data_IF_578885423948
#
_entry.id   IF_578885423948
#
_cell.length_a   1.000
_cell.length_b   1.000
_cell.length_c   1.000
_cell.angle_alpha   90.00
_cell.angle_beta   90.00
_cell.angle_gamma   90.00
#
_symmetry.space_group_name_H-M   'P 1'
#
loop_
_entity.id
_entity.type
_entity.pdbx_description
1 polymer ?
#
# COMPACT_ATOMS: atom_id res chain seq x y z
N UNK A 1 10.30 10.60 13.90
CA UNK A 1 10.56 9.96 12.87
C UNK A 1 11.72 10.57 11.74
N UNK A 2 12.71 9.66 11.70
CA UNK A 2 13.99 10.56 10.87
C UNK A 2 13.30 9.81 9.37
N UNK A 3 12.47 10.39 8.50
CA UNK A 3 11.82 9.68 7.43
C UNK A 3 12.69 9.10 6.83
N UNK A 4 13.96 9.56 5.85
CA UNK A 4 14.97 8.63 5.37
C UNK A 4 15.59 7.15 5.41
N UNK A 5 15.95 7.58 7.02
CA UNK A 5 16.39 6.22 7.61
C UNK A 5 15.54 5.09 8.23
N UNK A 6 14.29 5.90 8.37
CA UNK A 6 12.79 4.54 8.11
C UNK A 6 12.86 4.30 6.93
N UNK A 7 12.71 5.02 5.93
CA UNK A 7 12.37 4.40 4.73
C UNK A 7 13.30 3.28 3.88
N UNK A 8 14.77 3.15 4.43
CA UNK A 8 15.69 2.85 4.12
C UNK A 8 15.45 1.63 5.05
N UNK A 9 15.15 1.62 6.50
CA UNK A 9 15.29 0.39 7.11
C UNK A 9 13.99 -0.67 6.67
N UNK A 10 12.66 -0.05 6.11
CA UNK A 10 11.72 -0.55 5.86
C UNK A 10 11.76 -1.20 4.66
N UNK A 11 12.86 -0.47 3.37
CA UNK A 11 12.82 -1.03 2.06
C UNK A 11 14.45 -2.14 2.43
N UNK A 12 14.88 -2.11 3.09
CA UNK A 12 16.17 -3.08 2.96
C UNK A 12 16.54 -3.52 3.49
N UNK A 13 15.67 -3.56 5.19
CA UNK A 13 15.54 -4.43 6.17
C UNK A 13 14.79 -4.82 7.03
N UNK A 14 13.45 -5.22 6.28
CA UNK A 14 12.13 -5.30 6.15
C UNK A 14 12.05 -6.08 8.45
N UNK A 15 12.35 -7.02 7.61
CA UNK A 15 12.20 -8.47 9.11
C UNK A 15 12.82 -7.44 10.53
N UNK A 16 13.90 -6.94 10.64
CA UNK A 16 14.36 -6.14 11.54
C UNK A 16 13.78 -4.86 12.17
N UNK A 17 13.03 -3.98 11.37
CA UNK A 17 12.46 -2.81 11.17
C UNK A 17 11.14 -3.38 12.03
N UNK A 18 10.47 -4.37 11.12
CA UNK A 18 9.22 -5.32 12.46
C UNK A 18 9.32 -5.44 13.17
N UNK A 19 10.47 -5.88 13.44
CA UNK A 19 10.63 -6.88 15.06
C UNK A 19 10.34 -5.77 15.96
N UNK A 20 11.19 -4.44 15.71
CA UNK A 20 11.61 -3.51 16.80
C UNK A 20 10.28 -2.48 16.58
N UNK A 21 9.96 -2.61 15.87
CA UNK A 21 8.03 -1.91 15.55
C UNK A 21 7.45 -1.59 16.54
N UNK A 22 7.11 -0.94 17.91
CA UNK A 22 6.25 -0.84 18.93
C UNK A 22 4.80 -1.28 18.33
N UNK A 23 4.35 -2.55 19.17
CA UNK A 23 3.10 -3.19 18.64
C UNK A 23 1.66 -1.80 19.19
N UNK A 24 2.37 -0.80 19.89
CA UNK A 24 0.85 0.45 20.36
C UNK A 24 1.58 1.81 20.22
N UNK A 25 1.32 2.98 20.13
CA UNK A 25 1.43 4.08 20.62
C UNK A 25 1.07 4.99 19.21
N UNK A 26 -0.01 4.94 19.32
CA UNK A 26 -0.83 5.42 18.27
C UNK A 26 -0.44 5.99 16.42
N UNK A 27 -1.06 6.23 15.94
CA UNK A 27 -1.35 6.03 14.25
C UNK A 27 -0.32 7.42 13.43
N UNK A 28 0.20 8.48 14.60
CA UNK A 28 0.46 9.41 13.78
C UNK A 28 2.15 9.21 12.97
N UNK A 29 2.94 8.65 13.54
CA UNK A 29 4.06 8.32 12.94
C UNK A 29 3.83 7.64 11.48
N UNK A 30 3.23 5.91 11.60
CA UNK A 30 2.89 5.84 10.27
C UNK A 30 2.20 6.44 9.64
N UNK A 31 1.24 7.10 10.38
CA UNK A 31 0.11 7.75 8.77
C UNK A 31 1.56 8.89 7.97
N UNK A 32 1.93 9.66 9.02
CA UNK A 32 2.49 10.75 8.31
C UNK A 32 3.71 9.81 7.15
N UNK A 33 4.61 8.68 8.00
CA UNK A 33 5.19 8.10 6.68
C UNK A 33 4.41 7.97 5.67
N UNK A 34 3.48 7.20 5.55
CA UNK A 34 2.61 6.58 4.49
C UNK A 34 2.28 7.93 3.57
N UNK A 35 1.89 9.39 4.29
CA UNK A 35 1.57 10.20 3.05
C UNK A 35 2.50 10.75 2.71
N UNK A 36 4.16 11.09 3.38
CA UNK A 36 5.20 10.98 2.70
C UNK A 36 5.48 10.90 1.39
N UNK A 37 5.46 9.02 1.33
CA UNK A 37 5.48 8.11 0.63
C UNK A 37 4.64 8.57 -1.07
N UNK A 38 3.49 8.85 -0.06
CA UNK A 38 2.20 9.11 -1.70
C UNK A 38 2.63 9.99 -1.78
N UNK A 39 3.11 11.50 -1.35
CA UNK A 39 2.90 12.36 -1.85
C UNK A 39 4.64 12.75 -2.87
N UNK A 40 5.58 12.18 -2.32
CA UNK A 40 6.60 11.30 -3.05
C UNK A 40 6.05 10.51 -4.69
N UNK A 41 5.17 9.76 -4.20
CA UNK A 41 5.22 9.00 -5.50
C UNK A 41 3.86 9.60 -6.60
N UNK A 42 3.18 10.46 -5.75
CA UNK A 42 2.43 11.05 -6.56
C UNK A 42 3.16 11.99 -7.46
N UNK A 43 4.22 13.05 -6.86
CA UNK A 43 5.09 13.91 -7.92
C UNK A 43 5.95 13.43 -8.83
N UNK A 44 6.56 12.14 -8.52
CA UNK A 44 7.32 10.78 -9.21
C UNK A 44 6.72 10.29 -10.38
N UNK A 45 5.26 10.35 -10.46
CA UNK A 45 4.25 9.78 -11.51
C UNK A 45 3.97 10.84 -11.80
N UNK A 46 3.48 11.91 -11.96
CA UNK A 46 3.59 13.48 -13.11
C UNK A 46 4.27 13.42 -13.71
N UNK A 47 5.99 13.65 -13.35
CA UNK A 47 6.95 13.69 -13.83
C UNK A 47 7.20 12.29 -14.77
N UNK A 48 7.00 11.77 -14.00
CA UNK A 48 7.38 10.71 -15.24
C UNK A 48 6.31 10.15 -16.56
N UNK A 49 4.90 10.97 -16.06
CA UNK A 49 4.03 11.24 -17.47
C UNK A 49 4.48 12.26 -18.01
N UNK A 50 4.57 13.16 -17.62
CA UNK A 50 5.20 14.31 -18.56
C UNK A 50 6.16 13.75 -19.31
N UNK A 51 7.53 13.32 -18.82
CA UNK A 51 8.44 12.82 -20.03
C UNK A 51 8.32 11.49 -20.90
N UNK A 52 7.44 10.70 -20.64
CA UNK A 52 6.38 9.51 -21.67
C UNK A 52 5.72 10.81 -22.82
N UNK A 53 4.85 11.49 -22.44
CA UNK A 53 4.21 12.41 -23.00
C UNK A 53 4.91 13.10 -24.39
N UNK A 54 6.29 13.76 -23.74
CA UNK A 54 7.36 14.36 -24.63
C UNK A 54 8.37 13.65 -25.29
N UNK A 55 8.34 12.25 -24.89
CA UNK A 55 9.05 11.80 -25.37
C UNK A 55 8.30 10.93 -27.05
N UNK A 56 7.00 10.49 -26.26
CA UNK A 56 6.45 10.32 -27.73
C UNK A 56 5.50 11.31 -28.61
N UNK A 57 5.68 12.45 -28.87
CA UNK A 57 5.86 13.22 -29.18
C UNK A 57 4.21 14.09 -29.58
N UNK A 58 3.75 13.87 -28.21
CA UNK A 58 2.28 14.64 -27.69
C UNK A 58 2.76 15.89 -27.79
N UNK A 59 1.46 16.54 -28.71
CA UNK A 59 0.70 18.22 -28.69
C UNK A 59 -0.11 18.20 -27.55
N UNK A 60 0.49 17.80 -25.87
CA UNK A 60 -0.85 17.21 -24.84
C UNK A 60 -0.18 19.00 -24.57
N UNK A 61 -1.64 19.45 -24.53
CA UNK A 61 -2.03 20.53 -23.76
C UNK A 61 -1.95 20.40 -22.49
N UNK A 62 -1.42 21.80 -21.37
CA UNK A 62 -0.89 22.28 -20.19
C UNK A 62 -2.36 21.77 -18.86
N UNK A 63 -3.70 21.77 -19.99
CA UNK A 63 -5.28 21.65 -19.41
C UNK A 63 -5.09 20.32 -19.04
N UNK A 64 -4.60 19.63 -20.14
CA UNK A 64 -4.34 17.60 -20.10
C UNK A 64 -3.41 17.24 -19.21
N UNK A 65 -2.60 17.83 -19.01
CA UNK A 65 -1.68 17.60 -17.97
C UNK A 65 -2.44 17.81 -16.26
N UNK A 66 -3.02 18.71 -16.29
CA UNK A 66 -3.83 18.90 -15.23
C UNK A 66 -4.75 17.84 -14.77
N UNK A 67 -5.78 17.72 -15.58
CA UNK A 67 -6.62 16.31 -15.78
C UNK A 67 -5.65 15.02 -15.21
N UNK A 68 -4.82 14.86 -16.00
CA UNK A 68 -4.46 14.05 -15.62
C UNK A 68 -3.21 13.70 -14.61
N UNK A 69 -2.68 14.45 -13.92
CA UNK A 69 -2.14 15.38 -12.36
C UNK A 69 -3.61 14.41 -11.57
N UNK A 70 -4.54 15.43 -11.74
CA UNK A 70 -5.81 14.85 -10.71
C UNK A 70 -6.28 13.71 -10.57
N UNK A 71 -6.42 13.26 -11.37
CA UNK A 71 -6.99 11.63 -11.82
C UNK A 71 -5.61 10.49 -10.77
N UNK A 72 -4.67 10.87 -11.59
CA UNK A 72 -3.37 9.61 -10.92
C UNK A 72 -3.24 10.49 -9.32
N UNK A 73 -3.59 11.55 -9.18
CA UNK A 73 -4.13 12.23 -7.70
C UNK A 73 -5.01 11.15 -6.42
N UNK A 74 -6.01 11.07 -7.56
CA UNK A 74 -7.47 10.34 -6.87
C UNK A 74 -6.81 8.98 -6.94
N UNK A 75 -6.70 8.31 -7.83
CA UNK A 75 -6.32 6.40 -7.75
C UNK A 75 -5.06 6.52 -6.75
N UNK A 76 -4.49 7.08 -6.63
CA UNK A 76 -3.36 7.15 -5.50
C UNK A 76 -4.33 7.00 -4.25
N UNK A 77 -5.17 8.06 -3.73
CA UNK A 77 -5.48 8.43 -2.81
C UNK A 77 -6.74 7.29 -2.22
N UNK A 78 -7.61 6.54 -3.67
CA UNK A 78 -8.25 5.41 -3.40
C UNK A 78 -7.05 4.38 -3.01
N UNK A 79 -5.69 4.70 -3.93
CA UNK A 79 -4.80 3.19 -3.07
C UNK A 79 -4.88 3.47 -1.47
N UNK A 80 -4.12 4.42 -1.54
CA UNK A 80 -4.09 5.13 0.17
C UNK A 80 -5.06 4.55 1.46
N UNK A 81 -6.33 5.06 1.21
CA UNK A 81 -7.78 4.75 1.51
C UNK A 81 -7.91 3.29 1.71
N UNK A 82 -7.97 2.57 0.66
CA UNK A 82 -7.65 1.23 0.58
C UNK A 82 -7.01 0.53 1.61
N UNK A 83 -6.03 0.64 1.89
CA UNK A 83 -5.23 -0.02 2.53
C UNK A 83 -5.26 -0.01 4.46
N UNK A 84 -6.36 1.01 4.64
CA UNK A 84 -6.46 1.19 5.57
C UNK A 84 -7.75 -0.22 5.39
N UNK A 85 -8.64 0.28 4.86
CA UNK A 85 -9.37 -1.40 4.88
C UNK A 85 -9.16 -2.42 5.00
N UNK A 86 -8.16 -2.55 3.88
CA UNK A 86 -7.18 -4.08 3.76
C UNK A 86 -6.65 -4.13 4.91
N UNK A 87 -6.46 -3.17 6.34
CA UNK A 87 -5.68 -3.64 7.61
C UNK A 87 -6.66 -4.18 8.41
N UNK A 88 -8.45 -3.57 8.34
CA UNK A 88 -9.21 -4.26 9.22
C UNK A 88 -9.30 -5.57 8.90
N UNK A 89 -9.19 -5.69 7.63
CA UNK A 89 -9.85 -7.21 7.06
C UNK A 89 -8.52 -8.49 7.12
N UNK A 90 -7.41 -7.60 7.07
CA UNK A 90 -6.46 -8.65 7.41
C UNK A 90 -6.28 -8.46 9.11
N UNK A 91 -6.31 -7.94 9.85
CA UNK A 91 -6.81 -7.85 11.24
C UNK A 91 -7.79 -8.99 11.77
N UNK A 92 -8.63 -9.11 11.12
CA UNK A 92 -10.06 -10.08 11.38
C UNK A 92 -9.28 -11.11 11.07
N UNK A 93 -8.65 -11.67 9.93
CA UNK A 93 -8.37 -12.77 9.40
C UNK A 93 -7.02 -13.34 10.24
N UNK A 94 -6.45 -12.64 10.41
CA UNK A 94 -5.24 -12.67 11.66
C UNK A 94 -5.88 -13.58 12.66
N UNK A 95 -7.10 -12.55 13.43
CA UNK A 95 -7.33 -13.29 15.09
C UNK A 95 -8.36 -14.31 14.69
N UNK A 96 -8.70 -14.41 13.37
CA UNK A 96 -9.53 -15.78 12.85
C UNK A 96 -8.78 -16.62 12.86
N UNK A 97 -7.33 -17.02 12.22
CA UNK A 97 -6.53 -17.81 12.37
C UNK A 97 -5.44 -17.97 13.91
N UNK A 98 -5.81 -17.26 14.41
CA UNK A 98 -4.80 -17.14 15.60
C UNK A 98 -3.93 -16.65 16.01
N UNK A 99 -3.62 -15.42 14.92
CA UNK A 99 -2.78 -14.45 15.31
C UNK A 99 -2.95 -13.66 16.43
N UNK A 100 -1.75 -13.01 17.14
CA UNK A 100 -1.91 -12.66 18.78
C UNK A 100 -1.58 -10.73 18.33
N UNK A 101 -1.34 -10.54 17.33
CA UNK A 101 -1.40 -9.34 16.97
C UNK A 101 -2.48 -8.30 17.42
N UNK A 102 -2.68 -7.22 16.83
CA UNK A 102 -3.81 -5.78 17.34
C UNK A 102 -4.61 -5.15 16.13
N UNK A 103 -5.00 -4.80 15.95
CA UNK A 103 -5.41 -3.85 15.03
C UNK A 103 -4.57 -2.37 14.62
N UNK A 104 -3.79 -2.22 15.62
CA UNK A 104 -2.95 -0.72 15.75
C UNK A 104 -1.94 -1.30 15.07
N UNK A 105 -1.01 -2.54 14.89
CA UNK A 105 0.09 -3.20 14.51
C UNK A 105 -0.21 -3.43 12.87
N UNK A 106 -1.27 -3.48 12.82
CA UNK A 106 -2.11 -3.95 11.76
C UNK A 106 -2.38 -3.42 10.28
N UNK A 107 -2.78 -1.71 11.17
CA UNK A 107 -2.74 -0.59 10.70
C UNK A 107 -1.22 -0.15 10.07
N UNK A 108 0.14 0.01 11.34
CA UNK A 108 1.44 0.32 11.13
C UNK A 108 2.05 -0.68 10.16
N UNK A 109 1.58 -1.93 9.90
CA UNK A 109 2.39 -2.60 8.91
C UNK A 109 2.00 -1.94 7.43
N UNK A 110 0.79 -1.80 7.23
CA UNK A 110 -0.09 -1.50 5.83
C UNK A 110 0.70 -0.42 5.63
N UNK A 111 0.89 0.94 6.82
CA UNK A 111 1.18 2.39 6.44
C UNK A 111 2.69 1.93 5.79
N UNK A 112 3.06 1.42 6.78
CA UNK A 112 4.64 1.09 6.57
C UNK A 112 5.43 0.68 5.06
N UNK A 113 4.50 -0.83 4.85
CA UNK A 113 4.58 -0.75 3.50
C UNK A 113 4.34 -0.23 2.09
N UNK A 114 3.76 1.36 2.26
CA UNK A 114 3.98 2.14 1.32
C UNK A 114 4.78 2.64 0.96
N UNK A 115 6.09 2.54 1.94
CA UNK A 115 7.22 2.45 1.84
C UNK A 115 7.58 2.06 -0.27
N UNK A 116 7.09 0.88 -0.63
CA UNK A 116 7.41 0.50 -1.80
C UNK A 116 6.80 0.99 -3.01
N UNK A 117 5.67 2.18 -2.73
CA UNK A 117 5.14 3.06 -3.90
C UNK A 117 6.11 3.95 -4.58
N UNK A 118 7.36 4.40 -4.01
CA UNK A 118 7.94 5.53 -4.60
C UNK A 118 8.91 5.00 -5.63
N UNK A 119 8.67 3.31 -5.71
CA UNK A 119 9.17 2.75 -7.35
C UNK A 119 7.87 2.71 -7.80
N UNK A 120 6.62 2.13 -7.60
CA UNK A 120 5.41 2.71 -8.72
C UNK A 120 5.71 3.81 -9.53
N UNK A 121 5.92 4.91 -9.84
CA UNK A 121 6.32 6.02 -10.57
C UNK A 121 7.14 5.75 -12.12
N UNK A 122 7.60 4.38 -12.01
CA UNK A 122 8.55 4.13 -12.99
C UNK A 122 7.71 3.09 -13.56
N UNK A 123 7.47 3.23 -14.87
CA UNK A 123 6.61 2.27 -15.73
C UNK A 123 6.75 0.89 -15.76
N UNK A 124 8.16 0.65 -15.75
CA UNK A 124 8.53 -0.63 -15.93
C UNK A 124 9.09 -1.67 -14.97
N UNK A 125 9.08 -0.78 -14.13
CA UNK A 125 9.28 -1.40 -12.46
C UNK A 125 7.93 -1.23 -11.70
N UNK A 126 7.27 -0.96 -11.91
CA UNK A 126 6.07 -0.82 -10.71
C UNK A 126 5.43 -2.12 -10.41
N UNK A 127 5.79 -3.10 -11.76
CA UNK A 127 4.82 -4.54 -11.34
C UNK A 127 5.67 -5.39 -10.30
N UNK A 128 7.37 -4.64 -10.06
CA UNK A 128 8.16 -5.41 -9.39
C UNK A 128 8.24 -4.94 -7.12
N UNK A 129 7.76 -3.62 -8.30
CA UNK A 129 7.33 -2.53 -6.51
C UNK A 129 6.18 -2.97 -5.68
N UNK A 130 4.76 -3.96 -6.80
CA UNK A 130 4.04 -4.38 -6.25
C UNK A 130 3.99 -5.83 -5.52
N UNK A 131 4.77 -6.56 -6.17
CA UNK A 131 5.38 -7.64 -6.06
C UNK A 131 6.75 -7.62 -4.32
N UNK A 132 7.04 -6.20 -4.17
CA UNK A 132 7.99 -6.10 -3.04
C UNK A 132 6.93 -5.81 -1.77
N UNK A 133 5.73 -5.15 -2.38
CA UNK A 133 4.82 -4.20 -1.55
C UNK A 133 4.36 -5.96 -0.94
N UNK A 134 3.71 -6.58 -1.95
CA UNK A 134 3.24 -7.61 -1.28
C UNK A 134 4.50 -8.15 -0.12
N UNK A 135 5.71 -8.83 -0.69
CA UNK A 135 6.35 -9.70 0.19
C UNK A 135 6.52 -8.57 1.76
N UNK A 136 6.27 -7.47 1.87
CA UNK A 136 6.75 -6.49 2.86
C UNK A 136 5.57 -6.81 4.05
N UNK A 137 3.88 -6.55 3.25
CA UNK A 137 2.60 -7.26 4.06
C UNK A 137 3.25 -8.25 4.66
N UNK A 138 2.85 -9.71 3.80
CA UNK A 138 3.40 -10.88 4.16
C UNK A 138 4.60 -11.00 5.52
N UNK A 139 5.88 -10.85 5.07
CA UNK A 139 6.97 -11.10 6.60
C UNK A 139 6.62 -9.83 7.50
N UNK A 140 5.80 -8.63 7.50
CA UNK A 140 5.34 -7.63 8.42
C UNK A 140 4.21 -8.54 9.14
N UNK A 141 2.99 -9.10 8.21
CA UNK A 141 2.28 -9.96 9.17
C UNK A 141 2.40 -10.83 9.50
N UNK A 142 3.56 -11.69 9.09
CA UNK A 142 3.86 -12.66 9.82
C UNK A 142 4.67 -12.22 11.43
N UNK A 143 5.60 -11.46 11.47
CA UNK A 143 6.31 -10.79 12.29
C UNK A 143 5.27 -10.47 13.75
N UNK A 144 4.16 -9.15 12.95
CA UNK A 144 3.46 -8.46 13.93
C UNK A 144 2.34 -9.73 14.62
N UNK A 145 1.83 -10.29 13.90
CA UNK A 145 0.71 -11.50 14.02
C UNK A 145 1.56 -12.71 14.52
N UNK A 146 2.83 -12.83 14.81
CA UNK A 146 3.17 -13.88 15.33
C UNK A 146 2.53 -15.48 14.88
N UNK A 147 2.43 -15.34 13.63
CA UNK A 147 1.94 -16.55 12.41
C UNK A 147 3.21 -17.09 11.64
N UNK A 148 2.99 -18.43 10.82
CA UNK A 148 3.96 -18.57 10.37
C UNK A 148 3.80 -18.04 8.83
N UNK A 149 4.71 -17.87 7.75
CA UNK A 149 5.00 -17.22 6.90
C UNK A 149 3.39 -17.72 5.86
N UNK A 150 3.19 -19.20 6.11
CA UNK A 150 2.28 -19.42 5.09
C UNK A 150 1.05 -19.00 5.47
N UNK A 151 0.63 -18.60 6.88
CA UNK A 151 -0.37 -18.86 7.28
C UNK A 151 -0.73 -16.92 6.56
N UNK A 152 0.44 -16.19 7.30
CA UNK A 152 0.89 -14.76 6.74
C UNK A 152 0.52 -14.78 4.73
N UNK A 153 0.79 -15.04 4.29
CA UNK A 153 0.68 -15.01 3.08
C UNK A 153 -0.63 -15.51 2.56
N UNK A 154 -1.30 -16.52 3.13
CA UNK A 154 -3.16 -17.08 2.61
C UNK A 154 -3.62 -15.47 3.24
N UNK A 155 -3.69 -14.88 4.26
CA UNK A 155 -4.46 -13.65 4.70
C UNK A 155 -4.33 -12.38 4.22
N UNK A 156 -2.97 -12.54 3.86
CA UNK A 156 -2.62 -11.26 2.86
C UNK A 156 -3.38 -11.21 1.74
N UNK A 157 -3.41 -12.31 0.71
CA UNK A 157 -3.91 -12.30 -0.59
C UNK A 157 -5.38 -12.93 -0.27
N UNK A 158 -5.78 -13.35 0.57
CA UNK A 158 -7.48 -13.22 0.72
C UNK A 158 -8.22 -11.93 1.22
N UNK A 159 -7.56 -11.08 2.55
CA UNK A 159 -7.70 -9.94 2.67
C UNK A 159 -7.58 -8.83 0.99
N UNK A 160 -7.11 -9.02 0.14
CA UNK A 160 -7.44 -7.83 -1.41
C UNK A 160 -8.84 -8.79 -1.99
N UNK A 161 -8.92 -10.30 -1.93
CA UNK A 161 -9.71 -10.92 -3.17
C UNK A 161 -11.28 -10.75 -2.17
N UNK A 162 -10.99 -10.72 -0.85
CA UNK A 162 -12.69 -10.82 -0.37
C UNK A 162 -13.40 -9.14 -0.17
N UNK A 163 -13.03 -8.44 -0.61
CA UNK A 163 -13.37 -6.87 -0.70
C UNK A 163 -13.90 -7.27 -2.14
N UNK A 164 -13.04 -7.23 -3.16
CA UNK A 164 -12.97 -7.52 -4.00
C UNK A 164 -14.58 -7.98 -4.88
N UNK A 165 -14.79 -9.31 -4.47
CA UNK A 165 -15.63 -10.39 -4.73
C UNK A 165 -17.02 -9.82 -4.09
N UNK A 166 -16.67 -9.13 -2.86
CA UNK A 166 -17.89 -8.52 -2.10
C UNK A 166 -18.48 -7.64 -2.66
N UNK A 167 -17.62 -6.32 -3.57
CA UNK A 167 -18.43 -4.86 -4.18
C UNK A 167 -19.15 -6.11 -5.51
N UNK A 168 -18.41 -7.02 -6.38
CA UNK A 168 -18.55 -7.47 -7.18
C UNK A 168 -19.94 -7.82 -7.07
N UNK A 169 -20.40 -9.24 -6.25
CA UNK A 169 -21.61 -9.48 -5.92
C UNK A 169 -22.97 -8.71 -5.45
N UNK A 170 -22.15 -7.35 -5.23
CA UNK A 170 -23.61 -6.30 -4.52
C UNK A 170 -23.86 -5.73 -6.30
N UNK A 171 -23.07 -5.60 -6.66
CA UNK A 171 -23.05 -5.00 -7.94
C UNK A 171 -24.09 -5.71 -9.11
N UNK A 172 -23.70 -7.34 -9.20
CA UNK A 172 -24.46 -8.39 -9.78
C UNK A 172 -26.23 -8.12 -9.11
N UNK A 173 -25.93 -8.16 -7.83
CA UNK A 173 -27.39 -8.18 -7.26
C UNK A 173 -28.18 -6.73 -7.64
N UNK A 174 -27.58 -5.53 -7.64
CA UNK A 174 -28.19 -4.60 -8.01
C UNK A 174 -28.44 -4.29 -9.68
N UNK A 175 -28.16 -5.34 -10.60
CA UNK A 175 -28.27 -5.01 -11.90
C UNK A 175 -29.53 -6.08 -12.00
N UNK A 176 -30.02 -6.70 -10.65
CA UNK A 176 -31.16 -7.65 -11.03
C UNK A 176 -32.32 -7.13 -10.20
N UNK A 177 -32.31 -6.12 -9.63
CA UNK A 177 -33.39 -5.36 -8.90
C UNK A 177 -33.54 -4.19 -9.81
#
# INVERSE_FOLDING_TARGET
MEYIKTWKEVVLKPAEFYWKMPSAGGYAEPLTFAAINYVISWLLSVLASFSILTIYGSESSYSDLGVLSALLGAVLLAIFTSFILQALVANFLYKAMGGTGNLEGTLRLSLYASAALIFSAVPFITPVALIYELYLLIVDGMIVHTVSMHKSMIIICLSFFLPAVFVWILTALSSFA
#
